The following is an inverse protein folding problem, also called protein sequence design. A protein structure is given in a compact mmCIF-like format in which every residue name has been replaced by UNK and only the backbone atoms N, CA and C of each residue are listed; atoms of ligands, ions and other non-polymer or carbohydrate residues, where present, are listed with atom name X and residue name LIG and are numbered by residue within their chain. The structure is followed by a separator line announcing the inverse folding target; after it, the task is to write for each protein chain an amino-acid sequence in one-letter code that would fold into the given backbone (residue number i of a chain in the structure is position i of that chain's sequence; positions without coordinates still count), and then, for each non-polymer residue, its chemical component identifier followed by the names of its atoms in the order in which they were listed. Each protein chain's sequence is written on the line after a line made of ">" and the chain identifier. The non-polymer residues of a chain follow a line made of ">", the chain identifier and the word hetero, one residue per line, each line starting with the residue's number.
data_IF_819815554240
#
_entry.id   IF_819815554240
#
_cell.length_a   1.000
_cell.length_b   1.000
_cell.length_c   1.000
_cell.angle_alpha   90.00
_cell.angle_beta   90.00
_cell.angle_gamma   90.00
#
_symmetry.space_group_name_H-M   'P 1'
#
loop_
_entity.id
_entity.type
_entity.pdbx_description
1 polymer ?
#
# COMPACT_ATOMS: atom_id res chain seq x y z
N UNK A 1 -18.16 9.54 -42.91
CA UNK A 1 -18.18 8.88 -41.36
C UNK A 1 -17.09 7.45 -40.63
N UNK A 2 -16.85 7.05 -41.88
CA UNK A 2 -15.41 5.68 -41.68
C UNK A 2 -14.26 6.15 -40.92
N UNK A 3 -13.83 6.97 -41.44
CA UNK A 3 -12.36 8.06 -40.12
C UNK A 3 -12.61 8.05 -38.70
N UNK A 4 -13.79 8.38 -38.04
CA UNK A 4 -14.00 8.38 -37.08
C UNK A 4 -13.98 7.33 -36.07
N UNK A 5 -14.37 6.20 -36.50
CA UNK A 5 -14.30 4.62 -35.98
C UNK A 5 -12.51 3.99 -35.79
N UNK A 6 -11.80 4.31 -36.59
CA UNK A 6 -10.34 4.65 -36.50
C UNK A 6 -9.93 5.53 -35.31
N UNK A 7 -10.06 6.37 -35.15
CA UNK A 7 -9.89 6.89 -33.55
C UNK A 7 -10.32 6.34 -32.56
N UNK A 8 -11.55 6.52 -32.64
CA UNK A 8 -12.26 5.52 -31.40
C UNK A 8 -11.44 4.55 -31.07
N UNK A 9 -11.23 3.85 -32.13
CA UNK A 9 -10.54 1.97 -31.99
C UNK A 9 -8.87 2.60 -31.59
N UNK A 10 -8.24 3.53 -31.56
CA UNK A 10 -6.43 3.65 -31.25
C UNK A 10 -6.81 4.69 -29.69
N UNK A 11 -7.80 4.79 -29.35
CA UNK A 11 -8.00 5.24 -27.85
C UNK A 11 -7.89 4.17 -26.68
N UNK A 12 -9.07 3.14 -27.83
CA UNK A 12 -8.96 1.80 -26.65
C UNK A 12 -7.73 0.69 -26.14
N UNK A 13 -6.92 1.19 -27.32
CA UNK A 13 -5.59 0.29 -27.25
C UNK A 13 -4.26 0.30 -25.95
N UNK A 14 -4.91 1.99 -25.63
CA UNK A 14 -4.01 2.91 -24.61
C UNK A 14 -3.81 2.03 -23.11
N UNK A 15 -4.74 1.41 -22.85
CA UNK A 15 -5.08 1.18 -21.52
C UNK A 15 -5.07 -0.25 -20.67
N UNK A 16 -4.29 -1.02 -21.06
CA UNK A 16 -3.78 -2.25 -20.67
C UNK A 16 -2.68 -1.83 -19.70
N UNK A 17 -2.83 -1.06 -18.56
CA UNK A 17 -1.81 -0.98 -17.68
C UNK A 17 -2.16 -1.99 -16.36
N UNK A 18 -1.67 -3.18 -17.09
CA UNK A 18 -0.96 -4.08 -15.99
C UNK A 18 -0.40 -3.02 -14.88
N UNK A 19 -0.32 -3.24 -13.50
CA UNK A 19 0.23 -2.36 -12.36
C UNK A 19 1.94 -3.10 -13.23
N UNK A 20 2.96 -2.73 -13.06
CA UNK A 20 3.95 -2.78 -14.12
C UNK A 20 5.03 -3.70 -12.75
N UNK A 21 5.25 -4.61 -12.92
CA UNK A 21 6.09 -5.27 -11.37
C UNK A 21 7.44 -4.72 -11.56
N UNK A 22 7.67 -4.13 -12.22
CA UNK A 22 9.27 -3.97 -13.14
C UNK A 22 9.23 -2.67 -12.66
N UNK A 23 8.21 -1.58 -12.57
CA UNK A 23 7.78 -0.18 -12.28
C UNK A 23 7.78 -0.34 -10.76
N UNK A 24 7.03 -1.41 -9.65
CA UNK A 24 7.02 -1.42 -8.18
C UNK A 24 8.69 -1.55 -7.69
N UNK A 25 9.27 -2.53 -8.54
CA UNK A 25 10.73 -2.93 -8.08
C UNK A 25 11.52 -2.06 -7.84
N UNK A 26 11.47 -1.06 -8.93
CA UNK A 26 12.52 0.30 -9.06
C UNK A 26 12.23 1.44 -8.34
N UNK A 27 11.16 1.44 -7.24
CA UNK A 27 10.22 2.64 -7.02
C UNK A 27 10.94 2.60 -5.44
N UNK A 28 11.51 3.90 -4.91
CA UNK A 28 11.50 3.48 -3.39
C UNK A 28 10.72 3.99 -2.73
N UNK A 29 9.29 4.20 -3.12
CA UNK A 29 8.04 5.16 -2.09
C UNK A 29 7.24 3.76 -2.87
N UNK A 30 6.86 3.15 -1.93
CA UNK A 30 5.77 2.06 -2.54
C UNK A 30 4.15 2.41 -1.24
N UNK A 31 3.11 2.35 -2.27
CA UNK A 31 1.77 2.57 -1.77
C UNK A 31 1.13 1.35 -1.80
N UNK A 32 0.26 1.10 -0.61
CA UNK A 32 -0.30 -0.04 -0.81
C UNK A 32 -1.64 0.49 -0.38
N UNK A 33 -2.49 0.04 -1.25
CA UNK A 33 -4.08 0.66 -1.30
C UNK A 33 -4.98 -0.44 -0.38
N UNK A 34 -5.15 0.46 1.02
CA UNK A 34 -6.72 -0.16 1.84
C UNK A 34 -7.84 0.53 1.29
N UNK A 35 -8.42 -0.66 1.41
CA UNK A 35 -10.41 -0.27 0.97
C UNK A 35 -11.33 -0.47 2.13
N UNK A 36 -10.42 -1.57 3.37
CA UNK A 36 -11.81 -2.20 4.05
C UNK A 36 -13.16 -2.92 3.34
N UNK A 37 -12.58 -3.89 2.78
CA UNK A 37 -13.63 -4.59 2.11
C UNK A 37 -13.35 -6.03 2.93
N UNK A 38 -14.34 -7.33 2.43
CA UNK A 38 -14.15 -8.37 3.64
C UNK A 38 -12.71 -8.82 3.82
N UNK A 39 -11.86 -9.10 2.86
CA UNK A 39 -10.31 -9.79 3.30
C UNK A 39 -9.47 -8.73 4.09
N UNK A 40 -9.59 -7.40 4.40
CA UNK A 40 -8.60 -6.68 4.63
C UNK A 40 -9.63 -5.94 6.07
N UNK A 41 -8.54 -6.28 7.35
CA UNK A 41 -8.95 -5.22 8.54
C UNK A 41 -7.98 -4.34 8.72
N UNK A 42 -8.62 -3.74 9.91
CA UNK A 42 -7.69 -2.54 10.28
C UNK A 42 -7.52 -2.74 11.56
N UNK A 43 -7.34 -2.85 12.72
CA UNK A 43 -7.24 -1.88 13.99
C UNK A 43 -6.47 -1.13 14.26
N UNK A 44 -7.25 -0.06 15.11
CA UNK A 44 -6.11 0.98 15.89
C UNK A 44 -6.36 0.21 17.62
N UNK A 45 -5.29 0.89 17.91
CA UNK A 45 -5.00 0.54 19.60
C UNK A 45 -4.80 1.71 19.93
N UNK A 46 -5.79 2.39 20.61
CA UNK A 46 -5.51 3.43 21.31
C UNK A 46 -4.60 3.68 22.54
N UNK A 47 -3.84 4.59 22.36
CA UNK A 47 -2.33 4.17 23.53
C UNK A 47 -3.12 5.14 25.02
N UNK A 48 -2.56 4.16 25.30
CA UNK A 48 -2.42 4.12 27.11
C UNK A 48 -1.60 5.04 27.69
N UNK A 49 -0.35 5.31 26.66
CA UNK A 49 0.86 5.76 27.61
C UNK A 49 1.54 6.86 26.68
N UNK A 50 1.84 6.53 25.31
CA UNK A 50 2.07 7.91 24.74
C UNK A 50 1.15 8.78 23.45
N UNK A 51 -0.03 8.68 23.72
CA UNK A 51 -0.94 9.25 23.26
C UNK A 51 -1.04 9.30 21.33
N UNK A 52 -0.85 8.07 21.06
CA UNK A 52 -0.46 7.92 19.71
C UNK A 52 -1.34 6.41 19.36
N UNK A 53 -2.02 6.52 18.49
CA UNK A 53 -2.79 5.33 17.43
C UNK A 53 -2.00 4.67 16.86
N UNK A 54 -1.71 3.55 17.52
CA UNK A 54 -0.71 2.41 16.52
C UNK A 54 -1.92 2.07 15.71
N UNK A 55 -1.46 1.62 14.56
CA UNK A 55 -2.33 0.84 13.30
C UNK A 55 -1.91 -0.45 13.19
N UNK A 56 -2.93 -1.43 12.82
CA UNK A 56 -2.60 -2.60 11.95
C UNK A 56 -3.38 -3.04 10.90
N UNK A 57 -2.95 -2.96 9.88
CA UNK A 57 -3.60 -3.38 8.58
C UNK A 57 -2.76 -4.84 7.99
N UNK A 58 -4.24 -5.51 8.14
CA UNK A 58 -4.36 -6.77 7.76
C UNK A 58 -4.71 -7.24 6.57
N UNK A 59 -3.74 -7.82 5.13
CA UNK A 59 -4.56 -8.00 4.39
C UNK A 59 -4.86 -9.48 3.82
N UNK A 60 -6.19 -10.56 4.56
CA UNK A 60 -6.41 -11.91 4.56
C UNK A 60 -6.55 -12.74 3.40
N UNK A 61 -5.84 -12.94 2.24
CA UNK A 61 -5.62 -13.33 0.91
C UNK A 61 -4.91 -14.55 0.22
N UNK A 62 -4.41 -15.00 1.62
CA UNK A 62 -3.68 -16.23 1.94
C UNK A 62 -4.53 -17.13 2.45
N UNK A 63 -4.67 -18.32 2.34
CA UNK A 63 -5.26 -19.53 2.81
C UNK A 63 -4.98 -19.19 3.98
N UNK A 64 -3.48 -19.26 4.48
CA UNK A 64 -2.71 -19.26 5.96
C UNK A 64 -2.33 -18.03 6.28
N UNK A 65 -1.89 -16.98 5.60
CA UNK A 65 -1.14 -16.25 6.03
C UNK A 65 -1.96 -14.57 5.51
N UNK A 66 -1.51 -13.54 5.86
CA UNK A 66 -1.50 -12.64 5.92
C UNK A 66 -0.26 -11.25 5.85
N UNK A 67 -0.74 -10.34 4.91
CA UNK A 67 0.07 -9.42 4.60
C UNK A 67 -0.50 -8.25 5.89
N UNK A 68 0.93 -8.30 6.63
CA UNK A 68 0.49 -7.16 8.16
C UNK A 68 1.00 -6.18 7.55
N UNK A 69 0.67 -4.45 7.94
CA UNK A 69 1.49 -3.61 7.69
C UNK A 69 1.33 -2.66 9.26
N UNK A 70 2.39 -2.26 9.73
CA UNK A 70 1.93 -1.61 10.99
C UNK A 70 2.52 0.03 11.15
N UNK A 71 1.84 0.63 11.26
CA UNK A 71 2.13 2.23 11.54
C UNK A 71 2.17 2.00 13.27
N UNK A 72 3.24 2.38 13.69
CA UNK A 72 3.69 2.74 14.74
C UNK A 72 4.11 4.00 15.19
N UNK A 73 4.01 4.54 16.42
CA UNK A 73 4.97 6.27 16.53
C UNK A 73 6.44 6.35 16.04
N UNK A 74 6.83 5.21 16.29
CA UNK A 74 8.47 4.95 15.96
C UNK A 74 8.50 3.76 14.79
N UNK A 75 9.13 3.81 13.73
CA UNK A 75 9.20 2.41 12.89
C UNK A 75 10.05 1.39 13.69
N UNK A 76 11.48 2.05 13.99
CA UNK A 76 12.55 1.85 14.38
C UNK A 76 12.72 1.77 15.86
N UNK A 77 13.52 1.05 16.60
CA UNK A 77 14.49 1.58 17.39
C UNK A 77 15.11 2.48 17.78
N UNK A 78 16.14 2.61 16.31
CA UNK A 78 17.08 3.73 16.26
C UNK A 78 16.06 5.25 15.95
N UNK A 79 14.76 4.80 15.45
CA UNK A 79 13.53 6.09 14.81
C UNK A 79 13.45 6.72 16.76
N UNK A 80 12.90 5.42 17.82
CA UNK A 80 12.68 5.83 19.12
C UNK A 80 13.59 6.60 19.62
N UNK A 81 15.01 6.14 19.44
CA UNK A 81 15.95 6.76 20.36
C UNK A 81 16.46 8.21 19.69
N UNK A 82 16.15 8.65 18.56
CA UNK A 82 16.43 9.92 17.77
C UNK A 82 14.87 10.64 17.65
N UNK A 83 13.68 10.12 18.62
CA UNK A 83 12.49 10.81 18.50
C UNK A 83 11.86 11.21 17.11
N UNK A 84 12.34 10.41 16.04
CA UNK A 84 11.83 10.07 14.63
C UNK A 84 10.46 9.28 14.22
N UNK A 85 9.34 10.14 14.85
CA UNK A 85 7.97 9.88 14.22
C UNK A 85 7.57 9.54 13.06
N UNK A 86 6.91 8.29 13.14
CA UNK A 86 6.34 7.78 11.70
C UNK A 86 5.71 8.68 10.91
N UNK A 87 5.80 8.91 9.78
CA UNK A 87 5.26 10.14 8.87
C UNK A 87 3.15 9.87 8.41
N UNK A 88 2.87 11.07 8.87
CA UNK A 88 1.34 10.93 8.41
C UNK A 88 0.99 11.93 7.56
N UNK A 89 0.69 11.65 6.04
CA UNK A 89 0.14 12.83 5.04
C UNK A 89 -1.33 12.66 4.80
N UNK A 90 -1.67 13.93 4.44
CA UNK A 90 -3.31 14.19 4.09
C UNK A 90 -3.04 14.65 2.78
N UNK A 91 -3.53 13.84 1.28
CA UNK A 91 -3.41 13.84 0.35
C UNK A 91 -4.78 13.90 -0.91
N UNK A 92 -4.53 15.01 -1.92
CA UNK A 92 -6.08 14.61 -2.47
C UNK A 92 -6.13 12.92 -3.10
N UNK A 93 -7.86 12.78 -3.61
CA UNK A 93 -8.11 11.88 -4.51
C UNK A 93 -7.11 11.77 -5.56
N UNK A 94 -6.82 13.06 -6.19
CA UNK A 94 -5.62 13.04 -7.61
C UNK A 94 -4.09 12.45 -7.21
N UNK A 95 -3.93 12.17 -6.45
CA UNK A 95 -3.05 11.31 -6.01
C UNK A 95 -2.92 9.84 -6.76
N UNK A 96 -3.62 9.02 -6.13
CA UNK A 96 -3.94 7.84 -6.33
C UNK A 96 -4.16 7.53 -8.39
N UNK A 97 -4.44 8.80 -8.97
CA UNK A 97 -4.16 8.68 -9.90
C UNK A 97 -2.95 8.94 -10.71
N UNK A 98 -1.76 9.77 -9.88
CA UNK A 98 -0.93 10.40 -10.38
C UNK A 98 0.34 9.37 -9.99
N UNK A 99 0.03 8.45 -8.86
CA UNK A 99 0.63 7.61 -8.25
C UNK A 99 0.93 6.00 -8.62
N UNK A 100 -0.45 5.41 -9.63
CA UNK A 100 -0.83 4.58 -9.78
C UNK A 100 0.36 3.35 -10.08
N UNK A 101 1.53 4.02 -10.65
CA UNK A 101 2.35 2.42 -10.88
C UNK A 101 2.82 1.74 -9.88
N UNK A 102 3.09 3.17 -8.72
CA UNK A 102 3.94 2.92 -7.43
C UNK A 102 2.75 2.30 -6.63
N UNK A 103 1.76 1.96 -7.10
CA UNK A 103 0.12 1.57 -5.73
C UNK A 103 0.22 -0.08 -5.90
N UNK A 104 0.65 -0.72 -4.94
CA UNK A 104 -0.26 -1.92 -4.71
C UNK A 104 -1.43 -2.50 -4.39
N UNK A 105 -2.23 -2.77 -5.14
CA UNK A 105 -3.90 -3.15 -5.29
C UNK A 105 -3.91 -4.43 -4.25
N UNK A 106 -5.28 -5.09 -3.91
CA UNK A 106 -5.78 -5.80 -3.36
C UNK A 106 -5.98 -6.91 -4.20
N UNK A 107 -6.07 -6.77 -5.61
CA UNK A 107 -5.76 -7.62 -6.51
C UNK A 107 -4.48 -7.88 -6.98
N UNK A 108 -3.58 -7.24 -6.57
CA UNK A 108 -2.27 -7.90 -7.35
C UNK A 108 -1.54 -8.28 -5.78
N UNK A 109 -2.04 -7.94 -4.79
CA UNK A 109 -1.41 -9.16 -3.97
C UNK A 109 -1.82 -10.30 -4.18
N UNK A 110 -3.42 -10.42 -4.58
CA UNK A 110 -4.15 -12.02 -4.66
C UNK A 110 -3.42 -12.73 -5.52
N UNK A 111 -2.89 -12.01 -6.71
CA UNK A 111 -2.68 -12.47 -8.03
C UNK A 111 -0.94 -12.77 -7.61
N UNK A 112 -0.12 -12.39 -6.67
CA UNK A 112 1.29 -12.91 -6.84
C UNK A 112 1.36 -13.36 -5.46
N UNK A 113 2.70 -14.62 -5.44
CA UNK A 113 2.97 -15.11 -3.97
C UNK A 113 3.40 -14.21 -3.37
N UNK A 114 2.90 -14.42 -1.58
CA UNK A 114 3.43 -13.01 -0.86
C UNK A 114 4.68 -12.84 -0.15
N UNK A 115 5.56 -14.05 -0.20
CA UNK A 115 6.85 -14.06 0.21
C UNK A 115 7.55 -13.30 -1.32
N UNK A 116 6.97 -13.37 -2.49
CA UNK A 116 7.62 -12.47 -3.23
C UNK A 116 7.64 -11.39 -3.61
N UNK A 117 5.99 -10.80 -3.16
CA UNK A 117 5.51 -9.40 -2.87
C UNK A 117 6.68 -8.78 -1.85
N UNK A 118 7.01 -9.21 -0.42
CA UNK A 118 7.71 -9.05 0.41
C UNK A 118 8.64 -8.36 0.50
N UNK A 119 9.80 -9.71 -0.22
CA UNK A 119 10.86 -9.68 -0.33
C UNK A 119 11.42 -8.54 -1.63
N UNK A 120 10.95 -8.87 -2.85
CA UNK A 120 10.87 -7.71 -4.28
C UNK A 120 10.33 -6.97 -4.06
N UNK A 121 9.06 -6.49 -3.39
CA UNK A 121 8.37 -4.96 -3.45
C UNK A 121 8.53 -4.00 -1.90
N UNK A 122 8.18 -4.87 -0.64
CA UNK A 122 8.00 -4.27 0.30
C UNK A 122 9.03 -4.05 1.50
N UNK A 123 10.43 -4.73 0.83
CA UNK A 123 11.61 -5.43 1.30
C UNK A 123 11.73 -3.45 2.35
N UNK A 124 12.68 -4.11 3.34
CA UNK A 124 12.73 -3.04 4.60
C UNK A 124 13.74 -1.67 3.81
N UNK A 125 14.31 -1.58 2.80
CA UNK A 125 14.77 -0.62 1.95
C UNK A 125 13.88 0.57 1.57
N UNK A 126 12.75 0.55 1.50
CA UNK A 126 12.24 1.56 1.11
C UNK A 126 11.07 1.86 1.94
N UNK A 127 10.18 3.01 1.75
CA UNK A 127 9.11 3.64 2.09
C UNK A 127 7.84 3.45 1.71
N UNK A 128 7.31 2.59 2.70
CA UNK A 128 5.87 1.94 2.52
C UNK A 128 4.74 3.18 3.27
N UNK A 129 3.42 3.48 1.96
CA UNK A 129 2.85 4.09 2.73
C UNK A 129 1.39 3.31 2.72
N UNK A 130 0.59 3.27 3.57
CA UNK A 130 -0.70 2.97 3.13
C UNK A 130 -1.72 3.69 2.69
N UNK A 131 -2.61 3.27 1.77
CA UNK A 131 -3.32 4.59 1.51
C UNK A 131 -4.83 4.19 2.51
N UNK A 132 -5.26 4.69 3.24
CA UNK A 132 -6.23 3.83 3.74
C UNK A 132 -7.66 4.77 3.50
N UNK A 133 -8.35 4.18 2.35
CA UNK A 133 -9.50 4.88 1.58
C UNK A 133 -11.10 4.68 2.79
N UNK A 134 -10.74 4.31 3.87
CA UNK A 134 -11.77 4.18 5.07
C UNK A 134 -12.04 5.63 5.81
N UNK A 135 -10.77 6.78 5.93
CA UNK A 135 -10.35 7.58 6.18
C UNK A 135 -10.91 8.43 5.94
N UNK A 136 -11.24 8.59 4.42
CA UNK A 136 -11.57 9.48 3.51
C UNK A 136 -12.67 10.78 4.18
N UNK A 137 -12.25 12.00 3.97
CA UNK A 137 -12.92 13.22 4.52
C UNK A 137 -12.91 13.86 3.26
N UNK A 138 -14.25 14.36 2.34
CA UNK A 138 -14.30 14.38 1.03
C UNK A 138 -13.43 14.17 -0.41
N UNK A 139 -12.90 15.09 -0.73
CA UNK A 139 -11.46 14.37 -1.34
C UNK A 139 -9.82 14.31 -0.84
N UNK A 140 -9.95 14.43 0.10
CA UNK A 140 -8.87 13.86 1.25
C UNK A 140 -8.78 12.20 2.58
N UNK A 141 -7.47 12.11 1.56
CA UNK A 141 -6.99 10.55 1.93
C UNK A 141 -5.92 10.42 2.83
N UNK A 142 -5.49 10.15 4.03
CA UNK A 142 -4.41 9.55 5.19
C UNK A 142 -3.91 8.99 4.47
N UNK A 143 -2.27 9.26 4.43
CA UNK A 143 -1.13 8.44 4.25
C UNK A 143 -0.84 7.91 5.36
N UNK A 144 -0.75 6.51 5.76
CA UNK A 144 0.45 6.12 7.20
C UNK A 144 1.73 5.69 6.76
N UNK A 145 2.72 5.98 6.91
CA UNK A 145 4.20 5.29 6.81
C UNK A 145 3.89 4.39 7.57
N UNK A 146 4.14 3.10 7.21
CA UNK A 146 4.05 1.78 7.90
C UNK A 146 5.24 1.04 7.47
N UNK A 147 5.23 -0.47 8.47
CA UNK A 147 6.41 -1.26 8.17
C UNK A 147 6.26 -2.54 8.34
N UNK A 148 6.66 -3.47 7.33
CA UNK A 148 5.94 -5.07 6.93
C UNK A 148 6.30 -5.52 8.31
N UNK A 149 5.45 -6.41 9.25
CA UNK A 149 5.53 -7.33 10.00
C UNK A 149 4.87 -8.44 8.93
N UNK A 150 4.84 -9.27 8.25
CA UNK A 150 4.50 -10.55 7.60
C UNK A 150 6.03 -11.27 8.09
N UNK A 151 5.98 -12.26 8.47
CA UNK A 151 7.43 -12.89 8.02
C UNK A 151 6.84 -13.92 7.14
N UNK A 152 7.71 -14.42 6.46
CA UNK A 152 7.68 -15.16 4.97
C UNK A 152 8.58 -16.53 6.09
N UNK A 153 7.82 -17.63 6.24
CA UNK A 153 8.72 -18.79 6.49
C UNK A 153 8.56 -19.43 4.48
N UNK A 154 10.02 -19.43 4.12
CA UNK A 154 10.89 -19.66 3.07
C UNK A 154 9.98 -21.27 2.30
N UNK A 155 9.50 -20.94 1.41
CA UNK A 155 9.68 -22.54 0.56
C UNK A 155 10.71 -22.46 0.27
N UNK A 156 11.65 -23.27 0.51
CA UNK A 156 12.94 -23.25 0.13
C UNK A 156 12.66 -23.48 -1.81
#
# INVERSE_FOLDING_TARGET
>A
MKNILYIIAILITSTTYSQDYVSLKKSDTIYVLFKGKKNERKSIQPQTKYNYDDRVYSFFIFDQESLDLYHRKYSSYENSVANIVSDVKVVNKSFIKKNKAKIITPKFIKKKNLCKIVAEILNHHRVIYIIDCTEKKENKIKLYEVEVGTICRGDG
#
